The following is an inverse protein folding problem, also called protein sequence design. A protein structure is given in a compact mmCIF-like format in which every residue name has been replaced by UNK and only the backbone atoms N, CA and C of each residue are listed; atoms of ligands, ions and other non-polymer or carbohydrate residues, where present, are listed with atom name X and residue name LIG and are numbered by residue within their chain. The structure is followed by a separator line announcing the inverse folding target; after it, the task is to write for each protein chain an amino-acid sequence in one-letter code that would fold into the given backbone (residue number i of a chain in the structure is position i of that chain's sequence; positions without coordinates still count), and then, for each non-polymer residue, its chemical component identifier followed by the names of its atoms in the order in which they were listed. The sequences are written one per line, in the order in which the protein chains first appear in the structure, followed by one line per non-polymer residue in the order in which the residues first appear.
data_IF_878314658450
#
_entry.id   IF_878314658450
#
_cell.length_a   1.000
_cell.length_b   1.000
_cell.length_c   1.000
_cell.angle_alpha   90.00
_cell.angle_beta   90.00
_cell.angle_gamma   90.00
#
_symmetry.space_group_name_H-M   'P 1'
#
loop_
_entity.id
_entity.type
_entity.pdbx_description
1 polymer ?
#
# COMPACT_ATOMS: atom_id res chain seq x y z
N UNK A 1 -5.26 -3.86 9.55
CA UNK A 1 -4.96 -2.99 8.09
C UNK A 1 -5.01 -1.58 8.38
N UNK A 2 -3.81 -1.15 7.83
CA UNK A 2 -3.13 0.00 7.62
C UNK A 2 -4.23 1.44 7.83
N UNK A 3 -5.18 0.44 6.82
CA UNK A 3 -6.18 1.79 6.44
C UNK A 3 -6.59 2.41 8.24
N UNK A 4 -6.64 1.90 9.17
CA UNK A 4 -7.51 2.40 10.35
C UNK A 4 -6.96 3.55 11.14
N UNK A 5 -5.43 3.53 10.22
CA UNK A 5 -4.22 4.58 10.74
C UNK A 5 -4.78 5.87 10.13
N UNK A 6 -5.98 6.07 9.29
CA UNK A 6 -6.63 7.03 8.27
C UNK A 6 -7.72 7.88 8.98
N UNK A 7 -7.98 7.54 10.41
CA UNK A 7 -9.59 7.63 10.74
C UNK A 7 -8.99 8.82 11.71
N UNK A 8 -8.07 9.25 12.01
CA UNK A 8 -7.63 10.49 12.70
C UNK A 8 -7.38 11.98 11.95
N UNK A 9 -8.35 12.71 12.32
CA UNK A 9 -8.61 13.80 11.56
C UNK A 9 -7.63 14.77 11.69
N UNK A 10 -6.47 14.43 9.90
CA UNK A 10 -5.20 15.22 10.13
C UNK A 10 -5.22 15.80 8.08
N UNK A 11 -5.16 17.37 8.58
CA UNK A 11 -4.84 17.58 7.16
C UNK A 11 -3.98 16.79 5.71
N UNK A 12 -3.27 16.12 6.89
CA UNK A 12 -2.32 14.63 5.55
C UNK A 12 -3.14 13.73 4.65
N UNK A 13 -3.78 13.24 5.59
CA UNK A 13 -5.02 12.20 5.32
C UNK A 13 -5.90 12.62 4.29
N UNK A 14 -5.30 13.13 3.19
CA UNK A 14 -6.15 13.61 1.93
C UNK A 14 -6.79 12.31 1.25
N UNK A 15 -7.78 12.43 0.38
CA UNK A 15 -8.19 11.30 -0.05
C UNK A 15 -7.11 10.66 -1.37
N UNK A 16 -6.02 11.33 -2.31
CA UNK A 16 -5.67 10.56 -2.50
C UNK A 16 -4.12 9.58 -1.82
N UNK A 17 -4.27 9.89 -0.24
CA UNK A 17 -3.79 9.48 0.44
C UNK A 17 -4.13 7.92 1.16
N UNK A 18 -5.79 8.69 1.41
CA UNK A 18 -6.42 6.87 2.05
C UNK A 18 -6.71 6.03 0.73
N UNK A 19 -6.95 6.73 -0.86
CA UNK A 19 -6.74 5.46 -1.48
C UNK A 19 -5.72 4.75 -1.77
N UNK A 20 -4.74 4.93 -1.80
CA UNK A 20 -3.16 4.64 -1.40
C UNK A 20 -3.30 3.48 -0.69
N UNK A 21 -3.58 3.61 0.71
CA UNK A 21 -3.52 2.53 1.83
C UNK A 21 -4.37 1.89 1.74
N UNK A 22 -5.83 2.00 1.14
CA UNK A 22 -6.62 1.10 1.02
C UNK A 22 -6.46 -0.14 0.03
N UNK A 23 -5.72 0.42 -0.97
CA UNK A 23 -5.37 -0.23 -2.19
C UNK A 23 -4.15 -1.10 -1.69
N UNK A 24 -2.91 -0.67 -0.73
CA UNK A 24 -2.23 -1.51 -0.17
C UNK A 24 -2.18 -2.65 0.68
N UNK A 25 -3.51 -1.98 1.79
CA UNK A 25 -4.09 -3.39 2.71
C UNK A 25 -4.74 -4.47 1.96
N UNK A 26 -5.56 -4.03 0.66
CA UNK A 26 -6.22 -4.74 -0.45
C UNK A 26 -5.00 -5.45 -1.30
N UNK A 27 -3.53 -5.16 -1.47
CA UNK A 27 -2.68 -6.05 -2.29
C UNK A 27 -2.12 -6.77 -1.71
N UNK A 28 -1.89 -6.38 -0.14
CA UNK A 28 -1.15 -7.24 0.77
C UNK A 28 -2.41 -8.67 1.37
N UNK A 29 -3.43 -8.56 1.27
CA UNK A 29 -4.20 -9.42 1.18
C UNK A 29 -4.93 -10.79 0.11
N UNK A 30 -5.26 -10.09 -0.64
CA UNK A 30 -5.44 -10.52 -2.01
C UNK A 30 -4.98 -10.43 -3.01
N UNK A 31 -3.81 -10.13 -3.03
CA UNK A 31 -2.44 -10.18 -3.88
C UNK A 31 -3.58 -9.12 -5.40
N UNK A 32 -4.55 -8.66 -5.50
CA UNK A 32 -5.10 -7.64 -6.56
C UNK A 32 -6.24 -7.01 -6.16
N UNK A 33 -6.33 -6.50 -7.14
CA UNK A 33 -7.34 -5.09 -6.67
C UNK A 33 -8.42 -5.24 -7.58
N UNK A 34 -9.74 -4.90 -6.84
CA UNK A 34 -10.83 -4.99 -7.75
C UNK A 34 -11.12 -3.78 -8.56
N UNK A 35 -11.73 -3.49 -9.41
CA UNK A 35 -12.39 -2.61 -10.30
C UNK A 35 -12.52 -1.42 -9.46
N UNK A 36 -12.99 -1.25 -8.77
CA UNK A 36 -13.72 -0.24 -8.25
C UNK A 36 -12.42 0.36 -7.27
N UNK A 37 -11.73 0.29 -6.78
CA UNK A 37 -10.16 0.14 -6.26
C UNK A 37 -9.16 1.08 -7.65
N UNK A 38 -8.99 0.41 -7.95
CA UNK A 38 -8.62 0.37 -9.74
C UNK A 38 -8.97 1.60 -10.23
N UNK A 39 -9.99 2.07 -10.41
CA UNK A 39 -10.74 3.51 -10.76
C UNK A 39 -10.45 4.05 -10.12
N UNK A 40 -10.61 4.27 -8.51
CA UNK A 40 -10.14 5.17 -7.91
C UNK A 40 -8.98 5.72 -7.96
N UNK A 41 -7.72 4.65 -7.87
CA UNK A 41 -5.78 5.00 -8.31
C UNK A 41 -6.18 5.86 -9.43
N UNK A 42 -6.79 4.97 -10.79
CA UNK A 42 -6.54 6.14 -12.23
C UNK A 42 -6.81 7.50 -12.04
N UNK A 43 -8.26 8.16 -11.16
CA UNK A 43 -8.33 9.53 -10.88
C UNK A 43 -7.02 9.75 -10.06
N UNK A 44 -5.75 9.92 -9.43
CA UNK A 44 -4.94 9.65 -9.30
C UNK A 44 -3.42 10.15 -9.43
N UNK A 45 -3.70 8.78 -10.41
CA UNK A 45 -1.58 8.15 -10.41
C UNK A 45 -2.07 7.67 -12.38
N UNK A 46 -0.62 7.84 -12.77
CA UNK A 46 -0.71 7.32 -14.41
C UNK A 46 -1.02 5.51 -14.18
N UNK A 47 -1.45 4.66 -15.37
CA UNK A 47 -1.49 3.35 -15.50
C UNK A 47 0.39 3.15 -14.77
N UNK A 48 1.65 3.58 -15.25
CA UNK A 48 2.72 3.64 -15.18
C UNK A 48 2.95 3.56 -13.63
N UNK A 49 2.47 4.62 -13.12
CA UNK A 49 2.57 4.82 -11.48
C UNK A 49 1.71 3.95 -10.82
N UNK A 50 0.91 3.58 -11.15
CA UNK A 50 -0.34 2.21 -10.48
C UNK A 50 1.00 0.45 -10.57
N UNK A 51 1.36 0.24 -11.86
CA UNK A 51 2.18 -0.76 -11.53
C UNK A 51 3.21 -0.62 -10.71
N UNK A 52 4.26 0.63 -10.83
CA UNK A 52 4.97 0.76 -10.23
C UNK A 52 4.69 0.63 -8.64
N UNK A 53 3.47 1.64 -8.07
CA UNK A 53 3.02 0.96 -6.82
C UNK A 53 2.63 -0.42 -6.17
N UNK A 54 1.98 -1.01 -7.60
CA UNK A 54 1.93 -3.03 -7.22
C UNK A 54 3.06 -3.46 -6.94
N UNK A 55 4.67 -2.99 -8.03
CA UNK A 55 5.36 -3.42 -7.56
C UNK A 55 6.19 -3.39 -6.29
N UNK A 56 6.15 -1.69 -5.95
CA UNK A 56 6.89 -1.29 -4.64
C UNK A 56 6.10 -2.81 -3.17
N UNK A 57 4.59 -2.65 -3.44
CA UNK A 57 4.55 -3.22 -2.48
C UNK A 57 4.87 -4.83 -2.12
N UNK A 58 4.98 -5.31 -3.66
CA UNK A 58 5.44 -6.84 -3.42
C UNK A 58 6.61 -6.87 -2.95
N UNK A 59 7.61 -5.66 -3.48
CA UNK A 59 9.32 -5.66 -2.93
C UNK A 59 9.16 -5.72 -1.30
N UNK A 60 8.22 -4.69 -0.82
CA UNK A 60 8.22 -4.70 0.93
C UNK A 60 7.88 -5.80 1.28
N UNK A 61 6.63 -6.54 0.81
CA UNK A 61 6.53 -7.89 1.16
C UNK A 61 7.80 -8.72 0.89
N UNK A 62 8.55 -9.24 -0.16
CA UNK A 62 9.57 -10.05 -0.22
C UNK A 62 10.89 -9.47 0.69
N UNK A 63 11.13 -8.06 1.38
CA UNK A 63 11.83 -7.60 2.03
C UNK A 63 11.51 -7.89 3.49
N UNK A 64 10.42 -7.93 4.04
CA UNK A 64 9.54 -8.15 5.22
C UNK A 64 10.36 -9.49 5.51
N UNK A 65 9.90 -10.28 4.51
CA UNK A 65 9.58 -11.60 4.83
C UNK A 65 11.39 -11.94 4.67
N UNK A 66 12.02 -11.67 4.01
CA UNK A 66 13.92 -11.76 4.25
C UNK A 66 13.71 -11.37 5.71
N UNK A 67 13.73 -9.78 5.95
CA UNK A 67 13.92 -9.72 7.67
C UNK A 67 13.62 -11.05 8.22
N UNK A 68 12.29 -10.70 8.45
CA UNK A 68 11.44 -11.85 9.62
C UNK A 68 12.31 -13.59 9.41
N UNK A 69 12.60 -13.75 8.40
CA UNK A 69 13.56 -15.21 7.71
C UNK A 69 14.85 -15.17 8.51
N UNK A 70 15.41 -13.71 8.44
CA UNK A 70 16.74 -13.96 8.74
C UNK A 70 17.34 -13.28 10.26
N UNK A 71 15.77 -13.20 11.15
CA UNK A 71 15.74 -12.33 12.19
C UNK A 71 17.00 -11.58 12.33
N UNK A 72 16.76 -10.20 11.30
CA UNK A 72 17.53 -9.23 11.50
C UNK A 72 17.08 -8.53 12.41
N UNK A 73 17.33 -7.38 13.41
CA UNK A 73 17.14 -6.57 14.27
C UNK A 73 16.59 -5.48 14.11
N UNK A 74 16.24 -4.15 14.07
CA UNK A 74 16.12 -2.67 14.14
C UNK A 74 17.46 -2.04 14.57
N UNK A 75 18.06 -0.89 14.45
CA UNK A 75 19.24 -0.38 14.59
C UNK A 75 18.74 0.27 16.09
N UNK A 76 19.90 0.24 17.16
CA UNK A 76 19.25 1.11 18.37
C UNK A 76 19.37 2.59 18.71
#
# INVERSE_FOLDING_TARGET
MIASLTLAESELWTERVKIIIVCTDQLIQDKVLNDENFRKLKYYYTDDQIVEFCMLVGHYVMVAMTINTCGIQPEA
#
